data_IF_612998728927
#
_entry.id   IF_612998728927
#
_cell.length_a   1.000
_cell.length_b   1.000
_cell.length_c   1.000
_cell.angle_alpha   90.00
_cell.angle_beta   90.00
_cell.angle_gamma   90.00
#
_symmetry.space_group_name_H-M   'P 1'
#
loop_
_entity.id
_entity.type
_entity.pdbx_description
1 polymer ?
#
# COMPACT_ATOMS: atom_id res chain seq x y z
N UNK A 1 -3.17 23.79 -8.83
CA UNK A 1 -3.08 22.46 -8.11
C UNK A 1 -1.92 22.40 -7.45
N UNK A 2 -1.54 22.01 -5.59
CA UNK A 2 -0.61 22.00 -5.13
C UNK A 2 0.11 20.30 -5.33
N UNK A 3 1.03 20.08 -6.58
CA UNK A 3 1.47 19.27 -7.00
C UNK A 3 2.37 18.39 -5.24
N UNK A 4 1.57 17.10 -5.28
CA UNK A 4 2.36 15.79 -4.60
C UNK A 4 3.35 15.37 -4.95
N UNK A 5 4.75 16.02 -4.85
CA UNK A 5 5.86 15.71 -5.12
C UNK A 5 5.95 14.32 -4.19
N UNK A 6 5.99 14.14 -3.25
CA UNK A 6 5.71 12.59 -2.77
C UNK A 6 5.78 11.32 -2.87
N UNK A 7 5.14 11.42 -4.08
CA UNK A 7 4.15 10.54 -4.58
C UNK A 7 5.22 10.58 -5.65
N UNK A 8 6.26 10.90 -6.34
CA UNK A 8 6.98 10.23 -7.58
C UNK A 8 7.79 9.48 -6.71
N UNK A 9 8.14 8.36 -7.86
CA UNK A 9 9.09 7.42 -7.39
C UNK A 9 9.84 7.32 -8.89
N UNK A 10 9.58 7.26 -9.49
CA UNK A 10 10.74 7.51 -10.99
C UNK A 10 10.12 8.75 -12.10
N UNK A 11 11.06 8.84 -12.52
CA UNK A 11 10.84 9.76 -14.10
C UNK A 11 11.69 8.93 -15.11
N UNK A 12 10.92 9.52 -16.59
CA UNK A 12 11.20 8.17 -17.73
C UNK A 12 10.99 9.61 -18.59
N UNK A 13 11.89 9.47 -19.65
CA UNK A 13 11.86 10.24 -20.77
C UNK A 13 11.26 11.89 -19.88
N UNK A 14 11.56 12.42 -18.96
CA UNK A 14 10.73 13.70 -18.46
C UNK A 14 9.84 13.88 -17.85
N UNK A 15 9.32 12.29 -17.89
CA UNK A 15 7.67 12.31 -17.22
C UNK A 15 7.58 11.62 -15.70
N UNK A 16 7.16 11.85 -14.82
CA UNK A 16 6.99 11.65 -13.13
C UNK A 16 5.89 10.56 -13.51
N UNK A 17 6.49 9.59 -12.53
CA UNK A 17 5.40 8.12 -12.57
C UNK A 17 5.32 7.59 -10.94
N UNK A 18 3.74 7.60 -10.81
CA UNK A 18 4.13 6.89 -9.04
C UNK A 18 4.17 5.39 -9.18
N UNK A 19 4.60 5.19 -8.02
CA UNK A 19 4.87 3.65 -8.13
C UNK A 19 3.66 2.54 -8.71
N UNK A 20 2.91 2.83 -8.68
CA UNK A 20 1.80 1.92 -9.55
C UNK A 20 1.68 2.20 -11.16
N UNK A 21 2.67 2.99 -11.53
CA UNK A 21 2.85 3.24 -12.65
C UNK A 21 1.71 4.46 -13.72
N UNK A 22 0.90 5.18 -12.37
CA UNK A 22 0.23 6.15 -12.88
C UNK A 22 1.66 7.64 -13.65
N UNK A 23 1.41 8.08 -14.51
CA UNK A 23 1.95 9.43 -14.86
C UNK A 23 0.82 10.41 -14.35
N UNK A 24 1.90 11.17 -13.46
CA UNK A 24 1.64 12.55 -12.42
C UNK A 24 1.29 13.51 -12.70
N UNK A 25 1.88 14.13 -13.40
CA UNK A 25 1.93 14.82 -14.29
C UNK A 25 2.03 14.82 -16.00
N UNK A 26 0.93 15.04 -16.15
CA UNK A 26 0.55 14.62 -17.85
C UNK A 26 0.61 15.83 -18.31
N UNK A 27 0.23 17.01 -18.08
CA UNK A 27 0.68 18.40 -18.22
C UNK A 27 1.56 19.11 -18.51
N UNK A 28 2.43 19.09 -17.84
CA UNK A 28 3.84 20.00 -18.31
C UNK A 28 4.64 19.24 -19.14
N UNK A 29 4.28 20.61 -19.97
CA UNK A 29 4.99 20.73 -21.63
C UNK A 29 6.68 21.09 -21.40
N UNK A 30 7.42 20.52 -20.82
CA UNK A 30 8.66 21.04 -20.72
C UNK A 30 9.64 20.57 -21.65
N UNK A 31 10.10 21.22 -22.25
CA UNK A 31 10.53 20.75 -23.46
C UNK A 31 12.33 20.00 -23.04
N UNK A 32 12.13 19.07 -23.44
CA UNK A 32 13.12 17.92 -23.10
C UNK A 32 14.78 18.17 -22.89
N UNK A 33 14.82 19.07 -23.68
CA UNK A 33 15.93 19.71 -23.43
C UNK A 33 16.59 21.02 -22.34
N UNK A 34 15.26 20.64 -21.37
CA UNK A 34 15.52 21.72 -20.65
C UNK A 34 14.92 21.22 -18.97
N UNK A 35 15.51 20.22 -18.88
CA UNK A 35 14.90 18.74 -17.87
C UNK A 35 16.27 18.53 -17.22
N UNK A 36 16.65 18.10 -16.34
CA UNK A 36 17.52 17.56 -15.70
C UNK A 36 17.72 16.14 -16.27
N UNK A 37 18.78 15.09 -16.45
CA UNK A 37 18.60 13.30 -17.13
C UNK A 37 17.90 12.80 -15.93
N UNK A 38 17.02 12.18 -16.20
CA UNK A 38 16.28 11.29 -15.45
C UNK A 38 16.63 10.26 -14.61
N UNK A 39 18.06 10.02 -14.30
CA UNK A 39 18.87 9.41 -13.40
C UNK A 39 19.22 10.85 -12.02
N UNK A 40 19.62 11.99 -12.30
CA UNK A 40 19.34 12.78 -11.38
C UNK A 40 17.69 13.11 -10.84
N UNK A 41 17.23 13.26 -11.16
CA UNK A 41 15.03 13.33 -10.79
C UNK A 41 15.35 11.71 -10.11
N UNK A 42 15.83 10.45 -11.09
CA UNK A 42 15.42 9.13 -9.86
C UNK A 42 16.35 9.67 -8.81
N UNK A 43 17.01 10.23 -8.56
CA UNK A 43 17.80 10.33 -7.47
C UNK A 43 17.26 10.94 -6.43
N UNK A 44 17.12 12.23 -6.95
CA UNK A 44 15.90 13.52 -6.01
C UNK A 44 14.51 12.41 -5.43
N UNK A 45 13.71 11.54 -6.71
CA UNK A 45 12.83 11.21 -6.18
C UNK A 45 12.77 10.00 -5.14
N UNK A 46 14.12 9.37 -4.84
CA UNK A 46 14.28 8.63 -4.06
C UNK A 46 15.00 9.26 -2.67
N UNK A 47 15.12 10.31 -2.59
CA UNK A 47 15.70 10.82 -1.12
C UNK A 47 16.90 11.46 -1.56
N UNK A 48 17.56 10.97 -2.21
CA UNK A 48 18.92 10.95 -2.52
C UNK A 48 19.47 12.68 -2.83
N UNK A 49 21.11 12.51 -3.08
CA UNK A 49 21.23 14.19 -3.56
C UNK A 49 21.54 14.12 -5.07
N UNK A 50 20.70 14.84 -6.13
CA UNK A 50 20.57 14.97 -7.12
C UNK A 50 21.89 15.39 -7.91
N UNK A 51 23.35 15.61 -7.41
CA UNK A 51 24.84 16.21 -7.63
C UNK A 51 25.28 15.07 -6.74
N UNK A 52 25.18 13.75 -6.35
CA UNK A 52 25.99 12.80 -5.89
C UNK A 52 25.59 11.84 -5.46
N UNK A 53 24.75 11.72 -5.21
CA UNK A 53 23.40 10.50 -5.38
C UNK A 53 23.68 9.54 -4.06
N UNK A 54 23.75 10.34 -2.65
CA UNK A 54 23.61 10.06 -1.34
C UNK A 54 23.25 10.75 -0.41
N UNK A 55 22.41 10.79 0.19
CA UNK A 55 21.60 11.71 1.78
C UNK A 55 22.54 12.01 2.41
N UNK A 56 21.94 13.23 3.02
CA UNK A 56 22.78 13.83 4.06
C UNK A 56 23.94 14.44 3.70
N UNK A 57 24.47 14.86 2.19
CA UNK A 57 25.94 15.27 2.14
C UNK A 57 26.28 16.33 2.30
N UNK A 58 27.30 16.70 2.13
CA UNK A 58 27.44 18.12 1.92
C UNK A 58 27.07 19.13 1.09
N UNK A 59 26.53 18.45 -0.21
CA UNK A 59 25.72 19.30 -1.27
C UNK A 59 24.58 19.96 -0.33
N UNK A 60 23.73 19.08 -0.30
CA UNK A 60 22.13 19.43 0.98
C UNK A 60 22.72 20.34 1.66
N UNK A 61 23.69 20.60 2.32
CA UNK A 61 23.74 21.66 2.89
C UNK A 61 24.28 23.22 2.68
N UNK A 62 24.19 23.23 1.16
CA UNK A 62 24.42 24.27 0.35
C UNK A 62 23.65 25.45 -0.14
N UNK A 63 23.67 26.79 -0.23
CA UNK A 63 22.53 27.50 -0.73
C UNK A 63 21.95 26.89 -2.16
N UNK A 64 22.38 27.35 -2.89
CA UNK A 64 22.32 26.23 -4.30
C UNK A 64 21.84 24.83 -4.46
N UNK A 65 21.71 24.19 -4.24
CA UNK A 65 21.41 23.08 -3.48
C UNK A 65 20.26 23.29 -3.01
N UNK A 66 19.79 24.04 -1.73
CA UNK A 66 18.49 24.40 -1.19
C UNK A 66 17.51 24.91 -1.99
N UNK A 67 18.11 25.85 -2.93
CA UNK A 67 17.31 26.46 -4.19
C UNK A 67 16.53 25.61 -5.11
N UNK A 68 17.68 24.86 -5.47
CA UNK A 68 17.16 24.02 -6.09
C UNK A 68 16.14 22.65 -6.18
N UNK A 69 16.30 22.07 -4.80
CA UNK A 69 15.48 21.45 -3.91
C UNK A 69 13.96 22.29 -4.01
N UNK A 70 14.26 23.02 -3.63
CA UNK A 70 12.58 24.06 -3.81
C UNK A 70 12.16 24.07 -5.16
N UNK A 71 12.68 24.67 -6.21
CA UNK A 71 12.81 24.52 -7.42
C UNK A 71 11.58 23.28 -7.72
N UNK A 72 12.65 21.68 -7.28
CA UNK A 72 11.99 20.75 -7.67
C UNK A 72 10.75 20.47 -7.18
N UNK A 73 10.68 20.38 -5.73
CA UNK A 73 9.29 20.68 -4.86
C UNK A 73 8.16 21.82 -5.37
N UNK A 74 8.15 22.39 -6.01
CA UNK A 74 7.41 23.15 -6.67
C UNK A 74 7.41 23.11 -8.08
N UNK A 75 7.82 22.63 -8.88
CA UNK A 75 7.64 22.08 -9.93
C UNK A 75 8.17 22.86 -11.24
N UNK A 76 9.16 23.89 -10.46
CA UNK A 76 10.15 25.02 -11.75
C UNK A 76 10.92 24.01 -12.09
N UNK A 77 11.35 22.87 -12.78
CA UNK A 77 12.12 21.95 -13.39
C UNK A 77 12.83 22.76 -13.97
N UNK A 78 12.91 23.81 -15.05
CA UNK A 78 13.34 24.88 -16.12
C UNK A 78 14.58 25.63 -15.05
N UNK A 79 13.63 26.06 -13.99
CA UNK A 79 14.88 26.49 -12.86
C UNK A 79 15.97 25.97 -12.01
N UNK A 80 15.45 24.58 -11.87
CA UNK A 80 16.23 23.51 -11.57
C UNK A 80 17.37 23.43 -11.95
N UNK A 81 16.79 23.08 -13.64
CA UNK A 81 18.03 22.69 -14.62
C UNK A 81 19.06 23.84 -14.61
N UNK A 82 18.49 25.01 -14.19
CA UNK A 82 19.50 26.66 -14.56
C UNK A 82 20.24 26.32 -13.08
N UNK A 83 20.03 25.87 -12.26
CA UNK A 83 20.53 26.25 -11.26
C UNK A 83 21.57 25.44 -10.85
N UNK A 84 20.95 24.09 -11.34
CA UNK A 84 21.98 22.47 -11.40
C UNK A 84 23.60 23.06 -12.32
N UNK A 85 22.83 22.90 -13.46
CA UNK A 85 24.05 23.52 -14.31
C UNK A 85 25.20 24.91 -14.21
N UNK A 86 24.21 25.92 -13.43
CA UNK A 86 25.67 26.65 -13.07
C UNK A 86 26.39 26.59 -11.88
N UNK A 87 26.01 25.51 -11.00
CA UNK A 87 26.16 25.19 -9.58
C UNK A 87 27.13 23.82 -9.47
N UNK A 88 26.65 23.62 -10.16
CA UNK A 88 27.04 21.81 -10.21
C UNK A 88 27.83 20.60 -11.66
N UNK A 89 27.41 21.76 -12.66
CA UNK A 89 27.39 21.27 -13.53
C UNK A 89 29.34 20.89 -13.86
N UNK A 90 29.95 21.40 -13.91
CA UNK A 90 31.70 20.99 -13.89
C UNK A 90 31.73 19.81 -12.96
N UNK A 91 30.55 18.94 -11.85
CA UNK A 91 31.18 17.26 -11.24
C UNK A 91 30.41 16.60 -11.81
N UNK A 92 29.38 16.91 -13.27
CA UNK A 92 28.43 16.02 -13.49
C UNK A 92 29.11 14.77 -14.53
N UNK A 93 30.20 15.12 -15.09
CA UNK A 93 30.94 14.09 -15.36
C UNK A 93 31.87 13.03 -14.67
N UNK A 94 31.88 13.50 -13.34
CA UNK A 94 32.53 12.52 -12.23
C UNK A 94 31.49 11.81 -11.42
N UNK A 95 30.66 12.46 -11.18
CA UNK A 95 29.20 12.05 -9.95
C UNK A 95 28.41 11.16 -10.83
N UNK A 96 28.21 11.16 -12.49
CA UNK A 96 27.01 10.66 -12.91
C UNK A 96 27.52 9.48 -13.20
N UNK A 97 28.53 8.70 -13.33
CA UNK A 97 28.63 7.00 -12.76
C UNK A 97 28.33 6.17 -11.72
N UNK A 98 28.68 6.97 -10.12
CA UNK A 98 28.29 6.90 -9.15
C UNK A 98 26.71 7.41 -8.91
N UNK A 99 26.33 8.19 -9.35
CA UNK A 99 24.71 7.85 -9.16
C UNK A 99 24.17 6.88 -9.72
N UNK A 100 24.21 6.74 -10.92
CA UNK A 100 23.96 5.54 -12.14
C UNK A 100 23.86 4.39 -11.29
N UNK A 101 25.21 4.08 -10.90
CA UNK A 101 25.61 2.61 -9.96
C UNK A 101 24.73 2.74 -8.50
N UNK A 102 24.51 3.69 -7.70
CA UNK A 102 23.93 3.53 -6.21
C UNK A 102 22.40 3.04 -7.29
N UNK A 103 22.01 3.97 -8.16
CA UNK A 103 20.25 4.09 -8.65
C UNK A 103 20.32 2.50 -9.28
N UNK A 104 21.17 1.77 -9.63
CA UNK A 104 21.37 0.73 -10.49
C UNK A 104 20.88 -0.21 -8.93
N UNK A 105 21.53 -0.48 -7.98
CA UNK A 105 21.87 -1.25 -6.82
C UNK A 105 20.48 -0.80 -6.40
N UNK A 106 19.84 0.64 -6.05
CA UNK A 106 18.54 0.29 -4.94
C UNK A 106 17.25 -0.36 -5.59
N UNK A 107 17.41 -0.09 -7.20
CA UNK A 107 16.74 -0.53 -8.19
C UNK A 107 16.37 -2.28 -8.29
N UNK A 108 17.57 -2.87 -7.88
CA UNK A 108 17.93 -3.79 -7.71
C UNK A 108 17.65 -4.18 -6.67
N UNK A 109 17.36 -4.00 -5.56
CA UNK A 109 17.23 -4.43 -4.16
C UNK A 109 15.84 -4.22 -4.19
N UNK A 110 15.30 -2.89 -4.81
CA UNK A 110 13.54 -2.96 -4.76
C UNK A 110 13.08 -4.24 -5.46
N UNK A 111 13.96 -4.59 -6.87
CA UNK A 111 13.15 -5.82 -8.03
C UNK A 111 13.06 -6.75 -6.74
N UNK A 112 14.11 -7.21 -5.77
CA UNK A 112 14.29 -8.27 -4.72
C UNK A 112 13.68 -8.13 -4.13
N UNK A 113 13.06 -7.10 -3.10
CA UNK A 113 11.99 -6.93 -2.36
C UNK A 113 10.60 -7.40 -2.38
N UNK A 114 10.15 -6.90 -3.86
CA UNK A 114 9.31 -6.66 -4.66
C UNK A 114 8.78 -8.44 -5.03
N UNK A 115 9.53 -8.79 -5.38
CA UNK A 115 9.98 -10.54 -5.56
C UNK A 115 9.78 -11.48 -4.53
N UNK A 116 10.49 -11.04 -3.67
CA UNK A 116 10.16 -11.58 -2.22
C UNK A 116 8.69 -11.42 -2.01
N UNK A 117 8.26 -10.06 -1.97
CA UNK A 117 7.04 -9.56 -1.61
C UNK A 117 5.77 -10.68 -2.55
N UNK A 118 5.93 -10.85 -3.70
CA UNK A 118 4.61 -11.48 -4.45
C UNK A 118 4.99 -12.86 -4.06
N UNK A 119 6.52 -13.46 -3.34
CA UNK A 119 6.62 -14.90 -3.18
C UNK A 119 5.91 -14.72 -1.97
N UNK A 120 5.30 -14.11 -0.69
CA UNK A 120 4.96 -14.09 0.55
C UNK A 120 4.00 -14.07 0.37
N UNK A 121 3.06 -13.48 -0.81
CA UNK A 121 1.61 -13.19 -1.36
C UNK A 121 0.96 -14.46 -2.10
N UNK A 122 2.36 -15.38 -2.63
CA UNK A 122 1.73 -16.00 -3.08
C UNK A 122 1.86 -17.55 -2.04
N UNK A 123 2.98 -17.15 -1.12
CA UNK A 123 2.94 -18.92 0.10
C UNK A 123 1.93 -18.16 0.33
N UNK A 124 1.14 -17.31 1.43
CA UNK A 124 -0.04 -17.14 1.86
C UNK A 124 -1.22 -17.74 1.40
N UNK A 125 -1.28 -17.64 -0.09
CA UNK A 125 -2.53 -18.33 -0.66
C UNK A 125 -2.37 -19.81 -0.41
N UNK A 126 -1.15 -20.48 -0.69
CA UNK A 126 -0.84 -21.39 -0.77
C UNK A 126 -0.68 -22.08 0.91
N UNK A 127 -0.84 -21.55 1.99
CA UNK A 127 -0.97 -21.51 3.39
C UNK A 127 -2.30 -21.73 3.76
N UNK A 128 -3.11 -20.44 3.20
CA UNK A 128 -4.70 -20.71 3.10
C UNK A 128 -5.39 -22.14 2.52
N UNK A 129 -4.67 -22.59 1.40
CA UNK A 129 -5.00 -23.69 1.08
C UNK A 129 -4.96 -24.69 1.52
N UNK A 130 -3.79 -24.65 2.15
CA UNK A 130 -3.24 -25.95 2.96
C UNK A 130 -4.09 -26.11 4.35
N UNK A 131 -4.69 -25.01 4.48
CA UNK A 131 -5.01 -24.73 6.65
C UNK A 131 -6.66 -25.24 5.86
N UNK A 132 -7.46 -24.28 5.34
CA UNK A 132 -8.48 -23.93 4.65
C UNK A 132 -9.22 -24.80 3.24
N UNK A 133 -8.55 -25.23 2.59
CA UNK A 133 -9.09 -25.85 1.50
C UNK A 133 -9.12 -24.91 0.46
N UNK A 134 -9.23 -25.11 -1.38
CA UNK A 134 -9.55 -24.11 -2.48
C UNK A 134 -10.83 -23.11 -2.06
N UNK A 135 -11.63 -23.46 -1.80
CA UNK A 135 -12.93 -22.39 -1.36
C UNK A 135 -12.02 -20.99 -0.48
N UNK A 136 -11.48 -21.25 0.12
CA UNK A 136 -10.97 -20.55 1.37
C UNK A 136 -9.48 -19.61 0.36
N UNK A 137 -8.87 -20.24 -0.10
CA UNK A 137 -7.73 -20.21 -0.84
C UNK A 137 -8.37 -19.28 -2.28
N UNK A 138 -9.16 -19.49 -2.98
CA UNK A 138 -10.31 -18.59 -4.27
C UNK A 138 -10.89 -17.23 -3.43
N UNK A 139 -11.29 -17.66 -2.77
CA UNK A 139 -11.92 -16.21 -1.79
C UNK A 139 -10.82 -15.16 -1.30
N UNK A 140 -9.83 -15.63 -1.11
CA UNK A 140 -8.51 -14.63 -1.15
C UNK A 140 -7.82 -14.01 -2.28
N UNK A 141 -7.98 -14.80 -3.11
CA UNK A 141 -7.14 -14.43 -4.13
C UNK A 141 -8.36 -13.81 -5.27
N UNK A 142 -9.61 -14.07 -5.11
CA UNK A 142 -10.58 -12.99 -5.58
C UNK A 142 -10.40 -11.65 -4.79
N UNK A 143 -10.72 -11.55 -3.72
CA UNK A 143 -10.61 -10.34 -3.17
C UNK A 143 -9.43 -9.40 -3.36
N UNK A 144 -8.32 -10.68 -3.46
CA UNK A 144 -6.90 -9.44 -4.00
C UNK A 144 -7.40 -8.96 -5.63
N UNK A 145 -7.46 -9.90 -6.58
CA UNK A 145 -8.09 -9.12 -7.57
C UNK A 145 -9.19 -8.27 -7.60
N UNK A 146 -9.76 -8.52 -7.07
CA UNK A 146 -11.27 -7.25 -7.12
C UNK A 146 -10.78 -6.21 -6.24
N UNK A 147 -9.73 -5.78 -5.39
CA UNK A 147 -9.67 -4.98 -5.20
C UNK A 147 -8.50 -3.92 -6.02
N UNK A 148 -8.24 -4.56 -7.12
CA UNK A 148 -6.61 -4.08 -8.13
C UNK A 148 -8.00 -2.69 -8.76
N UNK A 149 -6.97 -1.46 -8.46
CA UNK A 149 -7.49 -0.01 -9.29
C UNK A 149 -8.86 0.13 -8.17
N UNK A 150 -9.80 -0.28 -6.87
CA UNK A 150 -10.83 0.16 -6.79
C UNK A 150 -10.35 0.78 -5.41
N UNK A 151 -11.39 2.14 -5.09
CA UNK A 151 -11.33 2.63 -3.97
C UNK A 151 -12.66 1.49 -2.86
N UNK A 152 -12.13 1.93 -1.66
CA UNK A 152 -12.97 1.64 -0.98
C UNK A 152 -14.71 1.73 -0.78
N UNK A 153 -15.61 1.46 -0.43
CA UNK A 153 -16.96 2.17 -0.67
C UNK A 153 -17.05 2.63 0.92
N UNK A 154 -17.98 3.47 0.63
CA UNK A 154 -18.49 4.05 1.70
C UNK A 154 -19.15 3.49 2.72
N UNK A 155 -19.26 4.08 4.16
CA UNK A 155 -19.48 2.74 5.45
C UNK A 155 -21.05 2.60 4.70
N UNK A 156 -22.20 3.15 4.69
CA UNK A 156 -23.48 3.17 4.42
C UNK A 156 -23.51 1.53 3.14
N UNK A 157 -22.76 1.86 2.39
CA UNK A 157 -22.71 0.61 1.07
C UNK A 157 -22.37 -0.59 1.83
N UNK A 158 -21.07 -0.42 2.60
CA UNK A 158 -20.00 -1.66 3.37
C UNK A 158 -21.48 -2.56 4.18
N UNK A 159 -21.70 -1.61 4.76
CA UNK A 159 -23.12 -1.81 6.31
C UNK A 159 -23.80 -2.87 5.47
N UNK A 160 -24.55 -1.92 4.51
CA UNK A 160 -25.82 -2.47 3.57
C UNK A 160 -25.32 -4.34 2.91
N UNK A 161 -24.06 -4.11 2.80
CA UNK A 161 -23.28 -5.22 1.83
C UNK A 161 -22.89 -6.57 3.15
N UNK A 162 -22.82 -6.37 4.24
CA UNK A 162 -22.58 -6.78 5.05
C UNK A 162 -23.96 -7.59 5.83
N UNK A 163 -24.79 -6.14 5.83
CA UNK A 163 -26.30 -6.92 6.82
C UNK A 163 -27.20 -7.90 5.80
N UNK A 164 -26.81 -7.83 4.63
CA UNK A 164 -27.25 -9.04 3.68
C UNK A 164 -27.06 -10.12 4.16
N UNK A 165 -26.39 -10.69 4.54
CA UNK A 165 -25.97 -11.75 4.55
C UNK A 165 -25.59 -12.10 6.40
N UNK A 166 -25.64 -11.11 7.04
CA UNK A 166 -25.40 -11.05 9.08
C UNK A 166 -26.60 -12.12 9.80
N UNK A 167 -27.60 -12.33 8.92
CA UNK A 167 -28.80 -13.39 9.39
C UNK A 167 -28.09 -14.66 9.08
N UNK A 168 -27.78 -15.35 8.14
CA UNK A 168 -26.90 -16.28 7.83
C UNK A 168 -25.43 -16.65 8.68
N UNK A 169 -24.35 -15.37 8.70
CA UNK A 169 -23.72 -15.48 9.25
C UNK A 169 -23.73 -16.00 10.94
N UNK A 170 -24.93 -14.96 11.74
CA UNK A 170 -24.93 -15.41 12.97
C UNK A 170 -25.14 -16.48 13.43
N UNK A 171 -25.82 -17.23 12.29
CA UNK A 171 -26.71 -18.79 12.83
C UNK A 171 -25.63 -19.61 12.69
N UNK A 172 -24.20 -19.40 12.07
CA UNK A 172 -23.17 -20.69 12.22
C UNK A 172 -21.82 -19.75 13.45
N UNK A 173 -22.39 -18.35 13.31
CA UNK A 173 -21.42 -17.93 14.38
C UNK A 173 -21.57 -17.60 15.95
N UNK A 174 -21.85 -18.46 16.13
CA UNK A 174 -22.79 -18.10 17.49
C UNK A 174 -21.65 -17.41 18.72
N UNK A 175 -22.23 -16.75 19.95
CA UNK A 175 -21.22 -16.10 20.72
C UNK A 175 -20.09 -16.73 21.23
N UNK A 176 -19.93 -18.06 21.33
CA UNK A 176 -18.88 -19.23 21.76
C UNK A 176 -17.76 -18.60 20.67
N UNK A 177 -17.85 -18.85 19.45
CA UNK A 177 -17.20 -19.15 18.51
C UNK A 177 -16.74 -17.31 17.90
N UNK A 178 -17.79 -16.34 18.18
CA UNK A 178 -17.19 -14.86 18.48
C UNK A 178 -15.85 -14.72 19.56
N UNK A 179 -16.06 -14.84 20.43
CA UNK A 179 -15.49 -14.50 21.56
C UNK A 179 -14.01 -15.36 21.26
N UNK A 180 -13.93 -16.76 20.99
CA UNK A 180 -12.56 -17.19 20.30
C UNK A 180 -11.98 -16.37 19.00
N UNK A 181 -12.84 -16.25 18.37
CA UNK A 181 -11.98 -15.32 17.25
C UNK A 181 -11.77 -13.90 17.67
N UNK A 182 -12.76 -13.23 18.50
CA UNK A 182 -12.08 -11.89 19.39
C UNK A 182 -10.69 -11.83 19.74
N UNK A 183 -10.66 -13.30 21.15
CA UNK A 183 -9.21 -13.57 21.53
C UNK A 183 -8.05 -13.33 20.90
N UNK A 184 -8.29 -14.30 19.77
CA UNK A 184 -6.93 -14.51 18.71
C UNK A 184 -6.87 -13.04 18.02
N UNK A 185 -7.51 -12.41 17.44
CA UNK A 185 -7.47 -10.91 17.17
C UNK A 185 -6.63 -10.11 18.37
N UNK A 186 -6.98 -10.43 19.19
CA UNK A 186 -6.60 -9.47 20.45
C UNK A 186 -5.32 -9.58 20.77
N UNK A 187 -4.95 -11.03 20.68
CA UNK A 187 -3.48 -11.40 20.72
C UNK A 187 -2.19 -11.36 19.59
N UNK A 188 -2.87 -10.75 18.77
CA UNK A 188 -2.48 -10.08 17.45
C UNK A 188 -1.17 -9.13 17.54
N UNK A 189 -0.14 -9.09 17.37
CA UNK A 189 1.23 -8.43 17.65
C UNK A 189 0.65 -7.21 16.55
N UNK A 190 0.79 -5.99 16.77
CA UNK A 190 0.65 -4.92 15.74
C UNK A 190 2.09 -4.49 14.54
N UNK A 191 3.42 -5.05 15.32
CA UNK A 191 4.47 -4.41 14.78
C UNK A 191 4.41 -5.73 13.80
N UNK A 192 4.21 -6.76 13.77
CA UNK A 192 3.92 -7.94 13.01
C UNK A 192 2.82 -7.72 11.71
N UNK A 193 1.10 -7.07 12.16
CA UNK A 193 0.20 -6.80 11.54
C UNK A 193 1.06 -5.84 10.36
N UNK A 194 1.67 -4.83 10.63
CA UNK A 194 2.29 -3.70 9.77
C UNK A 194 3.25 -3.81 8.99
N UNK A 195 4.44 -4.78 9.18
CA UNK A 195 5.31 -5.93 8.61
C UNK A 195 4.39 -6.89 7.37
N UNK A 196 3.44 -7.59 7.62
CA UNK A 196 2.83 -8.27 6.72
C UNK A 196 2.09 -7.73 5.79
N UNK A 197 1.21 -5.92 6.32
CA UNK A 197 0.82 -5.31 5.40
C UNK A 197 1.91 -4.51 4.78
N UNK A 198 2.66 -4.15 4.84
CA UNK A 198 4.30 -3.58 3.86
C UNK A 198 4.54 -4.45 2.85
N UNK A 199 4.38 -5.61 2.89
CA UNK A 199 4.58 -6.91 2.57
C UNK A 199 3.64 -7.27 1.31
N UNK A 200 2.65 -7.56 1.49
CA UNK A 200 1.35 -7.76 0.86
C UNK A 200 1.25 -6.41 -0.05
N UNK A 201 1.35 -5.03 0.73
CA UNK A 201 1.26 -4.12 -0.07
C UNK A 201 2.28 -3.74 -1.11
N UNK A 202 3.37 -4.15 -1.43
CA UNK A 202 4.26 -4.61 -2.23
C UNK A 202 4.42 -6.22 -3.62
N UNK A 203 3.65 -7.01 -2.80
CA UNK A 203 3.01 -8.22 -3.65
C UNK A 203 2.00 -8.12 -3.95
N UNK A 204 1.45 -6.97 -3.91
CA UNK A 204 0.14 -6.87 -4.81
C UNK A 204 -0.10 -5.69 -5.51
N UNK A 205 1.32 -4.92 -5.82
CA UNK A 205 1.64 -3.38 -6.59
C UNK A 205 0.91 -2.77 -6.02
N UNK A 206 0.72 -2.34 -4.67
CA UNK A 206 0.53 -0.70 -4.72
C UNK A 206 0.91 -0.11 -3.32
N UNK A 207 1.31 1.74 -3.02
CA UNK A 207 1.92 2.18 -2.09
C UNK A 207 1.61 1.57 -0.16
N UNK A 208 2.81 1.08 0.08
CA UNK A 208 2.07 0.98 1.32
C UNK A 208 2.13 2.40 2.22
N UNK A 209 0.66 2.55 2.97
CA UNK A 209 0.06 3.35 3.55
C UNK A 209 0.35 3.45 5.03
N UNK A 210 0.56 4.66 5.64
CA UNK A 210 0.92 4.79 7.28
C UNK A 210 -0.56 4.38 7.71
N UNK A 211 -1.04 3.14 8.42
CA UNK A 211 -2.24 3.23 9.24
C UNK A 211 -1.54 2.70 10.55
N UNK A 212 -2.53 3.07 11.41
CA UNK A 212 -2.86 2.75 12.71
C UNK A 212 -3.31 1.35 12.98
N UNK A 213 -2.67 0.28 12.75
CA UNK A 213 -3.26 -0.93 12.98
C UNK A 213 -3.67 -1.32 14.48
N UNK A 214 -3.18 -0.40 15.48
CA UNK A 214 -3.59 -1.18 16.60
C UNK A 214 -4.98 -0.55 16.72
N UNK A 215 -5.40 0.72 16.49
CA UNK A 215 -6.88 1.26 16.68
C UNK A 215 -7.93 0.15 15.76
N UNK A 216 -7.29 -0.04 14.43
CA UNK A 216 -8.03 -0.91 13.45
C UNK A 216 -8.29 -2.29 13.96
N UNK A 217 -7.36 -3.22 14.76
CA UNK A 217 -7.61 -4.17 15.87
C UNK A 217 -8.49 -4.04 16.48
N UNK A 218 -8.18 -2.97 17.38
CA UNK A 218 -9.60 -3.04 18.49
C UNK A 218 -10.95 -2.92 17.99
N UNK A 219 -10.90 -2.04 17.08
CA UNK A 219 -12.50 -2.16 16.14
C UNK A 219 -12.83 -3.10 15.28
N UNK A 220 -11.84 -4.11 14.65
CA UNK A 220 -12.08 -5.68 14.36
C UNK A 220 -12.70 -6.47 15.38
N UNK A 221 -11.47 -6.30 16.97
CA UNK A 221 -12.23 -7.42 17.39
C UNK A 221 -13.11 -7.14 18.32
N UNK A 222 -13.73 -5.78 18.46
CA UNK A 222 -15.15 -4.79 18.83
C UNK A 222 -16.13 -5.60 17.67
N UNK A 223 -15.84 -5.35 16.79
CA UNK A 223 -16.97 -5.90 15.60
C UNK A 223 -17.06 -7.25 15.24
N UNK A 224 -16.40 -8.11 15.41
CA UNK A 224 -15.88 -9.56 15.72
C UNK A 224 -16.78 -10.10 17.10
N UNK A 225 -16.52 -9.78 18.17
CA UNK A 225 -16.95 -10.03 19.47
C UNK A 225 -18.76 -9.51 19.86
N UNK A 226 -18.98 -8.35 18.95
CA UNK A 226 -20.82 -8.08 19.32
C UNK A 226 -21.54 -7.87 18.11
N UNK A 227 -21.24 -7.83 17.12
CA UNK A 227 -21.63 -7.79 15.77
C UNK A 227 -21.75 -6.55 14.80
N UNK A 228 -21.74 -5.68 15.89
CA UNK A 228 -21.32 -4.06 14.95
C UNK A 228 -20.35 -3.55 14.47
N UNK A 229 -20.30 -3.92 12.86
CA UNK A 229 -19.36 -3.78 12.12
C UNK A 229 -19.15 -1.99 12.00
N UNK A 230 -20.30 -1.31 12.40
CA UNK A 230 -20.32 0.15 11.91
C UNK A 230 -18.82 1.32 12.82
N UNK A 231 -18.56 1.07 14.11
CA UNK A 231 -17.60 1.38 13.97
C UNK A 231 -16.06 1.36 13.55
N UNK A 232 -16.02 0.08 13.56
CA UNK A 232 -15.05 -0.82 12.17
C UNK A 232 -14.80 -0.52 10.93
N UNK A 233 -15.79 0.20 10.06
CA UNK A 233 -16.26 0.74 9.00
C UNK A 233 -16.07 1.83 8.72
N UNK A 234 -16.14 2.64 10.06
CA UNK A 234 -15.85 4.06 9.97
C UNK A 234 -14.85 4.27 10.91
N UNK A 235 -14.14 3.89 11.12
CA UNK A 235 -12.42 3.69 11.31
C UNK A 235 -11.86 3.22 10.33
N UNK A 236 -12.10 2.40 9.49
CA UNK A 236 -11.60 2.36 7.60
C UNK A 236 -11.94 3.98 6.99
N UNK A 237 -13.05 4.15 7.51
CA UNK A 237 -13.34 5.29 6.19
C UNK A 237 -12.35 6.78 6.95
N UNK A 238 -12.19 6.95 8.54
CA UNK A 238 -11.09 8.02 8.42
C UNK A 238 -9.79 8.03 7.90
N UNK A 239 -9.36 6.18 7.93
CA UNK A 239 -7.99 6.34 7.08
C UNK A 239 -8.13 6.59 5.52
N UNK A 240 -9.07 7.16 4.99
CA UNK A 240 -9.27 7.04 3.77
C UNK A 240 -8.69 7.75 2.70
N UNK A 241 -7.86 9.15 3.05
CA UNK A 241 -7.46 10.13 1.99
C UNK A 241 -5.94 9.20 1.80
N UNK A 242 -5.94 8.87 2.01
CA UNK A 242 -4.98 7.52 1.12
C UNK A 242 -5.16 5.70 1.84
N UNK A 243 -6.24 5.23 1.31
CA UNK A 243 -6.12 3.60 1.43
C UNK A 243 -6.95 2.65 0.61
N UNK A 244 -6.11 2.40 -0.83
CA UNK A 244 -6.97 1.75 -1.96
C UNK A 244 -7.78 0.61 -1.34
N UNK A 245 -8.72 -0.29 -2.01
CA UNK A 245 -9.33 -1.11 -1.76
C UNK A 245 -8.52 -2.68 -1.28
N UNK A 246 -7.05 -2.52 -2.16
CA UNK A 246 -6.06 -3.18 -2.62
C UNK A 246 -5.38 -3.40 -1.12
N UNK A 247 -5.51 -2.02 -0.04
CA UNK A 247 -4.79 -1.57 0.79
C UNK A 247 -5.53 -2.68 2.32
N UNK A 248 -6.78 -2.76 2.15
CA UNK A 248 -8.04 -3.42 2.34
C UNK A 248 -7.59 -4.43 2.83
N UNK A 249 -7.56 -5.25 1.31
CA UNK A 249 -7.36 -6.48 1.49
C UNK A 249 -5.65 -6.77 1.49
N UNK A 250 -5.16 -5.92 2.15
CA UNK A 250 -3.96 -6.42 2.38
C UNK A 250 -3.59 -6.89 4.20
N UNK A 251 -4.28 -5.60 4.57
CA UNK A 251 -4.79 -5.74 6.06
C UNK A 251 -5.64 -6.64 6.29
N UNK A 252 -6.20 -7.10 6.08
CA UNK A 252 -7.50 -8.55 5.95
C UNK A 252 -6.58 -9.60 5.82
N UNK A 253 -5.87 -9.57 5.14
CA UNK A 253 -4.53 -10.69 5.00
C UNK A 253 -3.55 -10.48 6.23
N UNK A 254 -3.12 -9.62 6.54
CA UNK A 254 -2.13 -9.02 8.01
C UNK A 254 -3.19 -9.58 8.74
N UNK A 255 -4.19 -9.33 9.23
CA UNK A 255 -4.97 -10.15 10.42
C UNK A 255 -5.10 -11.60 10.45
N UNK A 256 -5.30 -12.26 9.07
CA UNK A 256 -5.65 -13.57 9.22
C UNK A 256 -4.22 -14.26 9.30
N UNK A 257 -3.07 -13.77 9.06
CA UNK A 257 -1.53 -14.40 9.01
C UNK A 257 -1.50 -14.25 10.78
N UNK A 258 -1.65 -13.37 11.48
CA UNK A 258 -1.54 -13.10 13.06
C UNK A 258 -1.58 -14.01 14.22
N UNK A 259 -3.06 -14.97 13.65
CA UNK A 259 -3.03 -15.78 14.69
C UNK A 259 -4.51 -16.72 14.71
N UNK A 260 -4.22 -17.84 15.35
CA UNK A 260 -5.10 -18.87 14.54
C UNK A 260 -6.80 -18.69 14.68
N UNK A 261 -7.46 -18.15 13.79
CA UNK A 261 -8.71 -17.53 13.53
C UNK A 261 -9.84 -18.44 13.31
N UNK A 262 -9.20 -19.48 12.57
CA UNK A 262 -10.37 -20.59 12.09
C UNK A 262 -10.89 -20.55 10.96
N UNK A 263 -11.50 -21.49 10.39
CA UNK A 263 -12.31 -20.96 9.05
C UNK A 263 -13.42 -20.25 8.98
N UNK A 264 -14.13 -20.60 10.37
CA UNK A 264 -15.15 -19.44 10.58
C UNK A 264 -14.84 -17.94 10.87
N UNK A 265 -13.28 -17.80 11.24
CA UNK A 265 -13.04 -16.67 11.73
C UNK A 265 -12.49 -15.58 10.68
N UNK A 266 -11.90 -16.78 9.70
CA UNK A 266 -11.56 -16.39 8.53
C UNK A 266 -12.44 -16.02 6.90
N UNK A 267 -13.57 -16.76 7.21
CA UNK A 267 -14.97 -16.14 6.57
C UNK A 267 -15.29 -15.11 7.02
N UNK A 268 -15.59 -14.99 8.55
CA UNK A 268 -15.63 -13.56 9.16
C UNK A 268 -15.41 -12.43 8.73
N UNK A 269 -13.95 -12.49 8.89
CA UNK A 269 -13.17 -10.87 8.35
C UNK A 269 -13.34 -10.81 7.26
N UNK A 270 -13.08 -11.71 5.67
CA UNK A 270 -13.15 -11.26 4.97
C UNK A 270 -14.60 -11.35 4.57
N UNK A 271 -15.32 -11.63 5.22
CA UNK A 271 -16.74 -10.63 4.83
C UNK A 271 -16.85 -9.50 5.43
N UNK A 272 -16.25 -9.29 6.42
CA UNK A 272 -16.12 -7.90 6.65
C UNK A 272 -15.38 -6.93 6.04
N UNK A 273 -13.63 -7.51 5.60
CA UNK A 273 -13.07 -6.76 4.58
C UNK A 273 -13.85 -6.85 3.05
N UNK A 274 -14.62 -7.81 3.15
CA UNK A 274 -15.37 -7.54 1.23
C UNK A 274 -16.42 -6.89 0.96
N UNK A 275 -16.97 -6.50 2.62
CA UNK A 275 -18.05 -5.36 2.17
C UNK A 275 -17.70 -4.19 2.06
N UNK A 276 -16.61 -3.80 2.43
CA UNK A 276 -16.03 -2.63 2.08
C UNK A 276 -14.96 -2.22 0.54
N UNK A 277 -14.99 -3.01 -0.29
CA UNK A 277 -14.94 -3.81 -1.78
C UNK A 277 -15.59 -3.95 -2.88
N UNK A 278 -16.43 -5.04 -2.40
CA UNK A 278 -18.13 -5.20 -3.54
C UNK A 278 -18.65 -6.67 -2.31
N UNK A 279 -19.88 -6.29 -2.77
CA UNK A 279 -20.85 -7.23 -2.83
C UNK A 279 -20.75 -8.66 -2.66
N UNK A 280 -20.24 -9.12 -3.57
CA UNK A 280 -20.02 -10.31 -4.21
C UNK A 280 -19.19 -10.93 -3.45
N UNK A 281 -18.05 -10.32 -2.74
CA UNK A 281 -17.27 -10.85 -1.38
C UNK A 281 -17.77 -11.61 -0.42
N UNK A 282 -18.96 -10.63 -0.28
CA UNK A 282 -19.56 -10.92 1.04
C UNK A 282 -20.31 -12.82 0.77
N UNK A 283 -20.97 -12.38 -0.14
CA UNK A 283 -21.33 -13.87 -0.76
C UNK A 283 -20.49 -15.02 -0.93
N UNK A 284 -19.64 -14.63 -1.35
CA UNK A 284 -18.14 -15.77 -1.27
C UNK A 284 -18.05 -16.17 -0.03
N UNK A 285 -17.66 -15.18 0.85
CA UNK A 285 -17.46 -15.19 2.60
C UNK A 285 -18.30 -16.33 3.12
N UNK A 286 -19.94 -15.87 2.62
CA UNK A 286 -21.16 -16.14 3.67
C UNK A 286 -21.27 -17.75 2.90
N UNK A 287 -20.57 -17.93 1.79
CA UNK A 287 -20.86 -19.53 1.17
C UNK A 287 -19.75 -20.18 1.96
N UNK A 288 -18.36 -19.59 2.45
CA UNK A 288 -17.22 -20.23 3.04
C UNK A 288 -17.83 -20.40 4.37
N UNK A 289 -18.29 -19.96 4.99
CA UNK A 289 -18.50 -20.30 6.58
C UNK A 289 -19.89 -20.77 6.60
N UNK A 290 -20.90 -20.81 5.01
CA UNK A 290 -22.07 -21.45 5.14
C UNK A 290 -22.05 -22.97 4.24
N UNK A 291 -20.65 -23.25 4.19
CA UNK A 291 -20.47 -24.81 3.56
C UNK A 291 -21.19 -25.80 4.92
#
# INVERSE_FOLDING_TARGET
MDYDYTQIDHWKNGHAYASDGVLLLPTLHVSYNRILPDHILNAMAKGLCGVCGISNCRFEKTSPYKKMLSAYQSGQLELMYTIYWRSFGGLYPMMKPKIEQDLNEINKIESEEIKESVKFTTDFYKEVFNTYGEKAEKLAKTIAEQSRGKRIRNVEDALRAYDKYKTNINKKIDTKNRKIIASALESLNVDEIAKNLKKFSKGMGFVSYSIDANDLRIELVKAVETDNWRPFFVKVETILIGISATGIAGLGFSFLLGGPVGILGYGLILAGIGSLIDDSLVEKANKLVGL
#
